data_IF_249004344715
#
_entry.id   IF_249004344715
#
_cell.length_a   1.000
_cell.length_b   1.000
_cell.length_c   1.000
_cell.angle_alpha   90.00
_cell.angle_beta   90.00
_cell.angle_gamma   90.00
#
_symmetry.space_group_name_H-M   'P 1'
#
loop_
_entity.id
_entity.type
_entity.pdbx_description
1 polymer ?
#
# COMPACT_ATOMS: atom_id res chain seq x y z
N UNK A 1 -3.39 1.43 19.40
CA UNK A 1 -2.12 1.38 18.97
C UNK A 1 -1.32 2.75 18.01
N UNK A 2 -0.18 2.94 18.40
CA UNK A 2 0.16 4.19 17.91
C UNK A 2 1.66 3.54 17.39
N UNK A 3 1.73 3.95 15.81
CA UNK A 3 2.79 3.15 15.41
C UNK A 3 3.40 4.19 14.44
N UNK A 4 4.58 3.79 13.66
CA UNK A 4 5.20 4.61 13.01
C UNK A 4 4.67 4.51 11.20
N UNK A 5 4.04 5.32 10.29
CA UNK A 5 3.77 5.26 9.25
C UNK A 5 5.16 5.43 8.15
N UNK A 6 5.21 4.35 7.69
CA UNK A 6 6.39 3.57 6.66
C UNK A 6 7.19 4.86 5.29
N UNK A 7 6.53 5.27 5.08
CA UNK A 7 6.50 6.88 4.29
C UNK A 7 6.88 8.33 4.69
N UNK A 8 5.86 8.83 5.53
CA UNK A 8 5.63 10.00 6.24
C UNK A 8 7.01 9.87 7.27
N UNK A 9 6.87 8.43 8.29
CA UNK A 9 7.67 8.18 9.21
C UNK A 9 7.42 9.25 10.43
N UNK A 10 6.01 9.47 10.69
CA UNK A 10 5.34 10.16 11.84
C UNK A 10 4.73 9.36 12.69
N UNK A 11 4.63 9.56 13.81
CA UNK A 11 4.06 8.77 14.63
C UNK A 11 2.07 9.03 14.53
N UNK A 12 1.47 7.68 14.14
CA UNK A 12 -0.34 7.92 13.73
C UNK A 12 -0.64 6.51 14.25
N UNK A 13 -2.08 6.84 14.55
CA UNK A 13 -2.93 6.21 15.23
C UNK A 13 -3.99 5.16 14.15
N UNK A 14 -3.37 6.25 13.26
CA UNK A 14 -4.29 5.09 11.58
C UNK A 14 -3.70 4.61 11.03
N UNK A 15 -3.14 3.69 11.35
CA UNK A 15 -2.10 2.88 10.33
C UNK A 15 -2.83 1.79 9.74
N UNK A 16 -2.95 1.55 8.51
CA UNK A 16 -3.28 0.70 7.52
C UNK A 16 -2.25 -0.40 6.84
N UNK A 17 -1.79 -1.73 7.25
CA UNK A 17 -1.57 -2.48 6.70
C UNK A 17 -1.52 -2.45 4.88
N UNK A 18 -0.70 -2.15 4.40
CA UNK A 18 -0.32 -1.88 2.98
C UNK A 18 0.44 -3.01 1.65
N UNK A 19 1.18 -3.83 2.95
CA UNK A 19 1.64 -4.89 2.28
C UNK A 19 2.97 -5.88 2.93
N UNK A 20 3.68 -6.51 2.81
CA UNK A 20 5.01 -6.94 3.47
C UNK A 20 6.23 -6.29 2.20
N UNK A 21 7.10 -6.58 2.95
CA UNK A 21 8.69 -6.19 2.99
C UNK A 21 9.35 -7.38 2.67
N UNK A 22 9.45 -8.20 1.83
CA UNK A 22 10.20 -10.11 2.03
C UNK A 22 11.76 -9.66 2.82
N UNK A 23 12.09 -10.00 3.61
CA UNK A 23 13.01 -9.94 3.99
C UNK A 23 13.84 -11.16 3.83
N UNK A 24 14.48 -11.90 3.02
CA UNK A 24 15.65 -12.79 2.12
C UNK A 24 15.77 -13.52 3.14
N UNK A 25 15.85 -13.40 4.63
CA UNK A 25 15.96 -14.27 5.94
C UNK A 25 15.13 -14.57 7.12
N UNK A 26 14.19 -13.50 7.07
CA UNK A 26 13.37 -13.25 8.61
C UNK A 26 11.81 -13.02 7.81
N UNK A 27 10.79 -13.93 8.42
CA UNK A 27 9.44 -13.53 7.67
C UNK A 27 9.17 -12.05 7.51
N UNK A 28 8.69 -12.06 5.80
CA UNK A 28 8.37 -10.57 5.72
C UNK A 28 7.60 -9.21 6.30
N UNK A 29 7.77 -8.51 6.52
CA UNK A 29 7.78 -7.29 7.60
C UNK A 29 6.72 -6.50 7.59
N UNK A 30 5.41 -6.53 7.55
CA UNK A 30 4.48 -5.71 7.57
C UNK A 30 4.43 -4.38 7.38
N UNK A 31 4.26 -4.01 5.89
CA UNK A 31 4.12 -2.11 5.81
C UNK A 31 3.30 -1.97 6.31
N UNK A 32 3.02 -0.56 6.95
CA UNK A 32 2.23 0.33 7.33
C UNK A 32 2.26 1.54 6.95
N UNK A 33 1.10 2.13 6.38
CA UNK A 33 0.88 3.33 5.66
C UNK A 33 -0.64 4.15 6.68
N UNK A 34 -0.04 5.58 7.06
CA UNK A 34 -1.53 5.87 7.72
C UNK A 34 -2.65 6.67 6.72
N UNK A 35 -3.27 6.79 6.83
CA UNK A 35 -4.52 7.22 5.80
C UNK A 35 -4.45 8.02 4.92
N UNK A 36 -3.69 9.53 5.51
CA UNK A 36 -3.43 10.31 4.32
C UNK A 36 -2.18 9.79 3.53
N UNK A 37 -1.12 8.87 4.02
CA UNK A 37 -0.03 8.11 2.63
C UNK A 37 -1.10 7.45 1.88
N UNK A 38 -1.67 6.61 2.48
CA UNK A 38 -2.48 5.66 1.78
C UNK A 38 -3.29 6.99 0.32
N UNK A 39 -4.22 7.72 1.21
CA UNK A 39 -4.60 8.38 -0.21
C UNK A 39 -4.16 9.17 -0.88
N UNK A 40 -3.16 9.93 -0.54
CA UNK A 40 -2.41 10.42 -1.46
C UNK A 40 -0.60 9.71 -2.14
N UNK A 41 -0.82 8.99 -2.24
CA UNK A 41 -0.56 7.41 -3.33
C UNK A 41 -1.51 6.47 -3.56
N UNK A 42 -2.26 6.70 -3.49
CA UNK A 42 -3.50 5.82 -3.99
C UNK A 42 -2.95 4.21 -3.57
N UNK A 43 -2.47 4.03 -2.36
CA UNK A 43 -1.86 2.35 -1.99
C UNK A 43 -2.87 1.72 -2.04
N UNK A 44 -2.90 0.75 -1.99
CA UNK A 44 -4.10 -0.91 -1.89
C UNK A 44 -3.96 -0.65 -0.20
N UNK A 45 -4.84 -1.35 0.59
CA UNK A 45 -4.70 -1.99 2.03
C UNK A 45 -4.59 -3.37 1.73
N UNK A 46 -3.77 -4.01 2.48
CA UNK A 46 -3.48 -5.19 2.57
C UNK A 46 -4.35 -6.28 2.31
N UNK A 47 -5.50 -5.78 2.61
CA UNK A 47 -6.97 -6.50 3.01
C UNK A 47 -7.97 -6.76 1.50
N UNK A 48 -7.59 -5.77 0.59
CA UNK A 48 -7.73 -5.82 -0.79
C UNK A 48 -7.06 -6.27 -1.90
N UNK A 49 -5.94 -6.86 -0.93
CA UNK A 49 -5.30 -7.35 -2.35
C UNK A 49 -5.78 -8.88 -3.03
N UNK A 50 -5.64 -9.24 -4.10
CA UNK A 50 -6.34 -10.45 -4.75
C UNK A 50 -5.31 -11.71 -4.06
N UNK A 51 -5.85 -12.70 -4.13
CA UNK A 51 -5.48 -14.11 -3.30
C UNK A 51 -3.95 -13.91 -4.40
N UNK A 52 -3.50 -14.00 -5.15
CA UNK A 52 -2.25 -14.58 -5.79
C UNK A 52 -1.39 -13.15 -5.75
N UNK A 53 -1.55 -12.29 -4.70
CA UNK A 53 -0.11 -11.71 -4.62
C UNK A 53 1.01 -11.64 -3.18
N UNK A 54 1.91 -11.83 -3.65
CA UNK A 54 3.22 -11.76 -2.93
C UNK A 54 3.06 -10.98 -1.27
N UNK A 55 1.95 -10.08 -0.80
CA UNK A 55 1.87 -9.33 -0.88
C UNK A 55 2.88 -7.55 -0.53
N UNK A 56 3.57 -7.71 -1.59
CA UNK A 56 4.30 -6.83 -1.76
C UNK A 56 3.29 -5.28 -2.07
N UNK A 57 3.75 -4.04 -1.56
CA UNK A 57 2.63 -3.06 -1.36
C UNK A 57 2.35 -2.83 -3.05
N UNK A 58 1.25 -2.17 -3.06
CA UNK A 58 0.57 -2.23 -4.67
C UNK A 58 -0.44 -0.69 -4.58
N UNK A 59 0.11 -0.17 -5.72
CA UNK A 59 -0.66 1.40 -5.85
C UNK A 59 -2.16 0.73 -6.78
N UNK A 60 -3.16 1.28 -6.44
CA UNK A 60 -4.86 1.34 -7.40
C UNK A 60 -4.22 1.27 -8.59
N UNK A 61 -4.97 0.62 -9.28
CA UNK A 61 -4.49 0.66 -10.74
C UNK A 61 -4.93 2.25 -11.19
N UNK A 62 -4.31 3.56 -11.32
CA UNK A 62 -4.88 4.61 -11.76
C UNK A 62 -6.18 4.11 -12.79
N UNK A 63 -7.10 4.28 -13.04
CA UNK A 63 -8.21 4.30 -13.86
C UNK A 63 -7.62 5.43 -15.05
N UNK A 64 -6.23 5.82 -15.65
CA UNK A 64 -6.31 6.28 -16.68
C UNK A 64 -6.67 5.63 -18.10
N UNK A 65 -7.96 5.59 -17.96
CA UNK A 65 -9.02 5.23 -19.16
C UNK A 65 -8.44 6.49 -20.00
N UNK A 66 -7.18 6.16 -20.96
CA UNK A 66 -7.27 7.09 -22.06
C UNK A 66 -8.05 6.31 -23.15
N UNK A 67 -9.18 6.54 -23.05
CA UNK A 67 -9.93 6.19 -24.01
C UNK A 67 -9.81 7.07 -25.23
N UNK A 68 -8.41 6.71 -26.19
CA UNK A 68 -8.06 7.32 -27.31
C UNK A 68 -9.39 6.65 -28.38
N UNK A 69 -10.29 7.51 -28.49
CA UNK A 69 -11.50 7.39 -29.52
C UNK A 69 -10.62 7.82 -30.83
N UNK A 70 -10.50 6.94 -31.67
CA UNK A 70 -9.88 6.84 -33.00
C UNK A 70 -9.93 8.02 -33.80
N UNK A 71 -9.02 8.18 -34.82
CA UNK A 71 -9.21 8.59 -35.93
C UNK A 71 -8.60 7.67 -36.88
#
# INVERSE_FOLDING_TARGET
MTGRCGWCREPRNDLVAVGFHPATSAGGVSVYACAGCVAARQLLPLAEHPVETDGTPRIRPSTTTTTRTGQ
#
